data_IF_019484452476
#
_entry.id   IF_019484452476
#
_cell.length_a   1.000
_cell.length_b   1.000
_cell.length_c   1.000
_cell.angle_alpha   90.00
_cell.angle_beta   90.00
_cell.angle_gamma   90.00
#
_symmetry.space_group_name_H-M   'P 1'
#
loop_
_entity.id
_entity.type
_entity.pdbx_description
1 polymer ?
#
# COMPACT_ATOMS: atom_id res chain seq x y z
N UNK A 1 4.16 0.15 -13.39
CA UNK A 1 4.28 2.11 -13.65
C UNK A 1 5.67 2.44 -12.56
N UNK A 2 6.31 3.26 -12.89
CA UNK A 2 7.33 3.89 -11.67
C UNK A 2 7.06 4.76 -11.56
N UNK A 3 6.48 5.00 -10.10
CA UNK A 3 6.05 5.89 -9.34
C UNK A 3 7.32 6.83 -8.88
N UNK A 4 8.28 6.38 -8.39
CA UNK A 4 9.21 7.06 -7.60
C UNK A 4 10.64 7.54 -8.63
N UNK A 5 10.89 7.77 -9.34
CA UNK A 5 12.26 7.80 -10.22
C UNK A 5 13.88 7.73 -9.54
N UNK A 6 13.69 8.63 -8.33
CA UNK A 6 14.80 9.14 -7.51
C UNK A 6 15.45 7.24 -6.74
N UNK A 7 14.32 6.56 -6.07
CA UNK A 7 14.81 5.28 -5.93
C UNK A 7 14.21 3.79 -6.43
N UNK A 8 13.48 4.48 -7.84
CA UNK A 8 13.15 2.97 -8.50
C UNK A 8 11.97 2.71 -8.23
N UNK A 9 11.38 3.15 -7.30
CA UNK A 9 10.01 2.47 -6.95
C UNK A 9 9.02 2.41 -8.00
N UNK A 10 7.78 1.41 -8.27
CA UNK A 10 6.98 1.22 -8.90
C UNK A 10 5.61 1.05 -8.01
N UNK A 11 4.48 1.55 -8.80
CA UNK A 11 3.14 0.65 -8.63
C UNK A 11 3.07 -0.63 -7.76
N UNK A 12 3.65 -1.45 -8.16
CA UNK A 12 4.20 -3.09 -8.06
C UNK A 12 4.39 -3.06 -6.53
N UNK A 13 5.38 -2.66 -6.62
CA UNK A 13 6.24 -2.59 -5.20
C UNK A 13 5.15 -1.67 -3.87
N UNK A 14 4.62 -0.68 -4.16
CA UNK A 14 3.65 -0.29 -3.29
C UNK A 14 2.72 -0.80 -3.00
N UNK A 15 2.02 -1.91 -3.88
CA UNK A 15 0.81 -2.68 -3.83
C UNK A 15 1.32 -3.81 -2.44
N UNK A 16 2.86 -4.44 -2.99
CA UNK A 16 3.38 -5.46 -2.52
C UNK A 16 3.97 -5.04 -0.99
N UNK A 17 4.33 -3.91 -0.58
CA UNK A 17 4.41 -3.43 0.79
C UNK A 17 3.09 -3.33 1.43
N UNK A 18 1.93 -3.07 0.85
CA UNK A 18 0.88 -2.84 1.81
C UNK A 18 0.42 -4.75 1.68
N UNK A 19 0.28 -5.53 0.77
CA UNK A 19 0.05 -6.93 1.03
C UNK A 19 0.55 -7.57 1.90
N UNK A 20 2.66 -7.09 2.45
CA UNK A 20 2.86 -7.74 3.29
C UNK A 20 3.13 -7.24 4.35
N UNK A 21 1.93 -6.02 4.63
CA UNK A 21 1.80 -5.64 5.92
C UNK A 21 1.40 -3.98 5.96
N UNK A 22 2.19 -3.53 5.43
CA UNK A 22 1.81 -1.80 5.35
C UNK A 22 0.26 -1.31 5.30
N UNK A 23 0.15 -1.00 6.52
CA UNK A 23 -1.13 -0.14 6.40
C UNK A 23 -1.25 1.53 6.27
N UNK A 24 0.07 1.91 6.19
CA UNK A 24 0.07 3.71 5.94
C UNK A 24 1.41 4.01 4.94
N UNK A 25 0.55 5.12 4.22
CA UNK A 25 1.46 5.76 3.29
C UNK A 25 3.16 6.00 4.16
N UNK A 26 3.17 6.02 6.09
CA UNK A 26 4.48 6.67 6.13
C UNK A 26 5.07 5.03 6.24
N UNK A 27 4.58 3.76 6.55
CA UNK A 27 5.43 2.62 6.53
C UNK A 27 5.69 2.15 4.99
N UNK A 28 4.59 2.61 4.14
CA UNK A 28 5.21 2.47 3.07
C UNK A 28 6.69 2.80 2.35
N UNK A 29 6.16 4.23 2.45
CA UNK A 29 7.64 5.18 2.66
C UNK A 29 8.56 4.87 3.46
N UNK A 30 8.76 3.71 4.35
CA UNK A 30 9.82 3.59 5.49
C UNK A 30 10.50 1.76 5.03
N UNK A 31 9.34 1.21 4.28
CA UNK A 31 9.54 -0.24 3.73
C UNK A 31 10.46 0.22 2.21
N UNK A 32 9.90 0.91 1.44
CA UNK A 32 10.26 1.04 -0.19
C UNK A 32 11.08 2.25 -0.70
N UNK A 33 11.52 3.43 0.72
CA UNK A 33 11.94 4.74 0.23
C UNK A 33 11.19 5.37 -0.52
N UNK A 34 10.10 5.15 -0.86
CA UNK A 34 9.26 5.95 -2.00
C UNK A 34 9.55 7.34 -1.36
N UNK A 35 9.57 8.78 -2.40
CA UNK A 35 9.36 9.94 -1.93
C UNK A 35 10.61 10.18 -1.17
N UNK A 36 11.80 9.65 -0.74
CA UNK A 36 12.51 9.53 0.37
C UNK A 36 13.73 11.22 -0.71
N UNK A 37 13.55 10.84 -1.40
CA UNK A 37 14.46 12.15 -1.68
C UNK A 37 13.96 13.53 -1.84
N UNK A 38 13.22 13.72 -3.70
CA UNK A 38 12.89 14.80 -4.00
C UNK A 38 11.47 15.08 -3.66
N UNK A 39 10.53 14.20 -3.23
CA UNK A 39 9.07 14.13 -2.83
C UNK A 39 8.45 14.65 -3.85
N UNK A 40 8.76 14.77 -5.36
CA UNK A 40 7.71 15.14 -5.92
C UNK A 40 6.62 13.89 -6.29
N UNK A 41 7.09 12.42 -6.51
CA UNK A 41 5.99 11.72 -6.37
C UNK A 41 4.88 11.54 -5.15
N UNK A 42 5.16 12.01 -4.30
CA UNK A 42 4.60 11.72 -2.64
C UNK A 42 3.31 11.83 -3.12
N UNK A 43 2.26 13.04 -3.99
CA UNK A 43 0.57 12.78 -4.20
C UNK A 43 0.08 11.24 -5.23
N UNK A 44 1.22 10.97 -5.95
CA UNK A 44 1.11 10.05 -6.75
C UNK A 44 1.27 8.65 -5.55
N UNK A 45 2.05 8.24 -4.90
CA UNK A 45 2.21 7.51 -4.09
C UNK A 45 1.33 7.48 -2.95
N UNK A 46 0.92 8.16 -2.42
CA UNK A 46 -0.54 8.36 -1.33
C UNK A 46 -1.50 8.31 -2.65
N UNK A 47 -2.30 7.89 -3.73
CA UNK A 47 -3.08 8.00 -4.29
C UNK A 47 -3.15 6.41 -3.96
N UNK A 48 -1.88 5.64 -4.85
CA UNK A 48 -1.83 4.52 -4.95
C UNK A 48 -2.13 3.39 -3.68
N UNK A 49 -1.46 4.41 -2.48
CA UNK A 49 -1.29 3.45 -1.26
C UNK A 49 -3.24 3.77 -0.95
N UNK A 50 -3.99 4.77 -0.87
CA UNK A 50 -5.28 5.01 -0.56
C UNK A 50 -5.96 4.02 -1.38
N UNK A 51 -6.13 4.16 -2.41
CA UNK A 51 -6.47 3.08 -3.65
C UNK A 51 -6.13 1.47 -3.24
N UNK A 52 -5.05 0.96 -2.75
CA UNK A 52 -5.20 -0.29 -2.46
C UNK A 52 -5.13 -0.86 -1.32
N UNK A 53 -5.28 -0.06 -0.25
CA UNK A 53 -6.22 -0.05 1.40
C UNK A 53 -7.60 -0.18 1.44
N UNK A 54 -8.20 0.99 0.28
CA UNK A 54 -9.77 0.88 0.00
C UNK A 54 -10.34 -0.34 -0.52
N UNK A 55 -9.58 -0.52 -2.03
CA UNK A 55 -9.60 -2.09 -2.35
C UNK A 55 -9.95 -3.46 -1.39
N UNK A 56 -8.92 -3.29 -0.42
CA UNK A 56 -8.94 -4.29 0.11
C UNK A 56 -9.44 -4.36 1.27
N UNK A 57 -10.67 -2.91 2.13
CA UNK A 57 -10.87 -2.84 2.88
C UNK A 57 -12.35 -3.60 2.26
N UNK A 58 -12.67 -2.99 0.98
CA UNK A 58 -13.86 -3.30 0.47
C UNK A 58 -14.38 -4.61 0.08
N UNK A 59 -12.99 -5.29 -0.39
CA UNK A 59 -12.49 -6.97 -0.55
C UNK A 59 -13.35 -7.63 0.53
N UNK A 60 -12.48 -7.14 1.20
CA UNK A 60 -13.42 -8.03 2.84
C UNK A 60 -14.11 -7.53 3.20
N UNK A 61 -14.96 -6.71 3.15
CA UNK A 61 -16.75 -6.31 3.35
C UNK A 61 -17.31 -7.01 2.50
N UNK A 62 -17.39 -7.74 1.32
CA UNK A 62 -18.09 -8.36 0.67
C UNK A 62 -17.87 -9.84 0.67
N UNK A 63 -17.46 -9.96 1.71
CA UNK A 63 -17.22 -11.49 1.95
C UNK A 63 -18.46 -12.29 2.89
N UNK A 64 -19.57 -13.03 2.19
CA UNK A 64 -20.44 -13.44 2.97
C UNK A 64 -20.77 -14.06 4.34
N UNK A 65 -19.57 -14.80 4.68
CA UNK A 65 -19.52 -15.34 5.80
C UNK A 65 -18.54 -14.47 7.35
N UNK A 66 -18.66 -14.69 8.44
CA UNK A 66 -17.21 -14.13 9.26
C UNK A 66 -16.08 -15.32 9.25
N UNK A 67 -15.54 -15.06 9.19
CA UNK A 67 -14.15 -15.83 9.05
C UNK A 67 -14.32 -16.14 10.50
N UNK A 68 -14.26 -17.27 11.08
CA UNK A 68 -14.37 -17.64 12.65
C UNK A 68 -13.06 -17.83 12.94
N UNK A 69 -12.74 -16.82 13.88
CA UNK A 69 -11.47 -16.69 14.60
C UNK A 69 -11.40 -17.87 15.83
N UNK A 70 -11.87 -19.04 15.41
CA UNK A 70 -10.68 -19.81 16.12
C UNK A 70 -9.75 -19.92 17.12
N UNK A 71 -10.14 -18.85 18.43
CA UNK A 71 -9.63 -18.83 19.59
C UNK A 71 -9.08 -20.36 20.21
N UNK A 72 -7.87 -21.04 20.21
CA UNK A 72 -7.54 -22.17 21.11
C UNK A 72 -7.49 -22.10 22.22
#
# INVERSE_FOLDING_TARGET
MYVCLCTGVTDGQIREAIYEGCCSYKEVRETTGVASQCGKCACLAKQVVRETLTQLQTAQAALPYPAEFKHA
#
